data_IF_896548525024
#
_entry.id   IF_896548525024
#
_cell.length_a   1.000
_cell.length_b   1.000
_cell.length_c   1.000
_cell.angle_alpha   90.00
_cell.angle_beta   90.00
_cell.angle_gamma   90.00
#
_symmetry.space_group_name_H-M   'P 1'
#
loop_
_entity.id
_entity.type
_entity.pdbx_description
1 polymer ?
#
# COMPACT_ATOMS: atom_id res chain seq x y z
N UNK A 1 4.40 9.67 8.47
CA UNK A 1 5.94 9.41 8.27
C UNK A 1 6.97 10.31 8.50
N UNK A 2 6.95 11.29 7.75
CA UNK A 2 7.66 12.42 7.99
C UNK A 2 7.98 12.52 9.82
N UNK A 3 7.23 13.25 10.32
CA UNK A 3 7.40 13.15 11.90
C UNK A 3 7.69 12.27 13.09
N UNK A 4 7.32 10.92 12.61
CA UNK A 4 8.10 9.56 13.05
C UNK A 4 9.50 9.59 13.12
N UNK A 5 9.86 10.03 11.76
CA UNK A 5 11.67 9.71 11.13
C UNK A 5 12.15 10.90 11.89
N UNK A 6 11.64 12.44 11.80
CA UNK A 6 11.93 13.02 12.46
C UNK A 6 12.30 13.06 14.22
N UNK A 7 11.45 12.33 14.73
CA UNK A 7 11.52 12.12 16.04
C UNK A 7 12.63 10.66 16.60
N UNK A 8 13.37 10.06 15.12
CA UNK A 8 14.73 8.99 15.30
C UNK A 8 13.56 7.78 14.76
N UNK A 9 12.75 7.33 14.29
CA UNK A 9 12.12 6.24 13.75
C UNK A 9 12.96 5.83 12.92
N UNK A 10 13.98 4.86 13.22
CA UNK A 10 14.41 3.41 12.32
C UNK A 10 13.62 2.67 11.48
N UNK A 11 12.31 2.49 11.86
CA UNK A 11 11.56 1.11 11.47
C UNK A 11 9.85 1.77 12.40
N UNK A 12 9.06 1.39 11.07
CA UNK A 12 7.53 1.86 11.08
C UNK A 12 7.10 1.01 11.03
N UNK A 13 5.80 0.67 12.07
CA UNK A 13 4.93 -0.45 12.00
C UNK A 13 3.57 -0.10 11.22
N UNK A 14 2.73 -0.21 10.71
CA UNK A 14 1.47 0.50 9.50
C UNK A 14 0.76 -1.16 9.84
N UNK A 15 -0.39 -0.46 11.40
CA UNK A 15 -1.49 -1.38 11.29
C UNK A 15 -2.82 -1.02 10.92
N UNK A 16 -2.98 -2.14 10.29
CA UNK A 16 -4.25 -2.31 8.96
C UNK A 16 -5.25 -3.46 9.39
N UNK A 17 -5.16 -3.83 10.78
CA UNK A 17 -6.17 -4.62 11.66
C UNK A 17 -7.30 -4.27 11.73
N UNK A 18 -8.43 -4.74 11.32
CA UNK A 18 -9.50 -4.52 11.41
C UNK A 18 -9.94 -3.26 10.36
N UNK A 19 -9.10 -3.01 9.43
CA UNK A 19 -9.76 -1.80 8.52
C UNK A 19 -10.43 -2.77 7.19
N UNK A 20 -11.53 -2.75 7.20
CA UNK A 20 -12.33 -2.99 5.84
C UNK A 20 -12.04 -2.47 5.00
N UNK A 21 -11.47 -1.63 4.83
CA UNK A 21 -11.17 -0.97 3.45
C UNK A 21 -11.88 0.01 3.67
N UNK A 22 -12.19 0.92 2.36
CA UNK A 22 -12.47 2.40 2.03
C UNK A 22 -12.35 2.66 0.65
N UNK A 23 -11.91 3.75 0.29
CA UNK A 23 -11.82 4.15 -1.19
C UNK A 23 -10.74 3.29 -1.85
N UNK A 24 -10.60 2.93 -2.60
CA UNK A 24 -10.05 2.46 -3.51
C UNK A 24 -8.50 3.12 -4.06
N UNK A 25 -8.95 4.27 -4.61
CA UNK A 25 -7.72 5.06 -4.76
C UNK A 25 -7.13 4.93 -3.60
N UNK A 26 -7.62 5.68 -2.17
CA UNK A 26 -6.95 5.70 -0.95
C UNK A 26 -5.94 4.71 -1.02
N UNK A 27 -6.07 3.36 -1.19
CA UNK A 27 -5.56 2.14 -0.91
C UNK A 27 -4.29 2.15 -1.84
N UNK A 28 -4.44 2.51 -3.08
CA UNK A 28 -3.42 2.96 -4.29
C UNK A 28 -2.12 3.96 -4.20
N UNK A 29 -2.97 5.08 -3.82
CA UNK A 29 -2.53 6.29 -3.61
C UNK A 29 -1.35 6.04 -2.31
N UNK A 30 -1.70 5.05 -1.16
CA UNK A 30 -0.78 4.81 -0.10
C UNK A 30 0.50 3.83 -0.36
N UNK A 31 0.06 3.12 -1.36
CA UNK A 31 0.87 2.06 -1.93
C UNK A 31 1.97 2.75 -2.85
N UNK A 32 1.65 3.71 -3.65
CA UNK A 32 2.51 4.09 -4.41
C UNK A 32 3.80 5.60 -3.77
N UNK A 33 3.21 5.50 -2.37
CA UNK A 33 4.09 6.51 -1.55
C UNK A 33 4.90 5.89 -1.12
N UNK A 34 4.84 4.54 -0.96
CA UNK A 34 5.84 3.39 -0.62
C UNK A 34 6.69 2.40 -1.43
N UNK A 35 5.95 2.55 -2.27
CA UNK A 35 6.87 1.81 -3.61
C UNK A 35 7.82 2.65 -3.97
N UNK A 36 8.54 2.39 -4.65
CA UNK A 36 9.53 3.04 -5.69
C UNK A 36 9.16 2.78 -7.03
N UNK A 37 9.19 1.04 -7.37
CA UNK A 37 8.97 0.55 -8.67
C UNK A 37 7.55 -0.63 -8.53
N UNK A 38 7.13 -0.75 -9.52
CA UNK A 38 5.96 -2.09 -9.14
C UNK A 38 4.61 -1.60 -9.86
N UNK A 39 3.74 -3.15 -10.43
CA UNK A 39 2.21 -3.03 -10.15
C UNK A 39 2.15 -3.09 -8.62
N UNK A 40 1.03 -2.30 -8.37
CA UNK A 40 -0.09 -2.01 -7.37
C UNK A 40 -0.98 -2.88 -7.45
N UNK A 41 -1.84 -3.01 -8.40
CA UNK A 41 -2.98 -3.81 -8.83
C UNK A 41 -3.61 -3.99 -10.02
N UNK A 42 -3.81 -5.24 -10.78
CA UNK A 42 -4.64 -5.20 -12.25
C UNK A 42 -5.68 -5.55 -11.55
N UNK A 43 -6.90 -4.63 -12.63
CA UNK A 43 -8.28 -4.57 -12.52
C UNK A 43 -8.70 -5.42 -13.68
N UNK A 44 -9.31 -6.65 -13.49
CA UNK A 44 -10.47 -7.48 -14.54
C UNK A 44 -11.56 -7.24 -14.21
N UNK A 45 -12.17 -7.43 -15.33
CA UNK A 45 -13.35 -7.56 -15.51
C UNK A 45 -13.83 -9.17 -15.91
N UNK A 46 -15.35 -9.94 -16.34
CA UNK A 46 -15.86 -10.86 -17.52
C UNK A 46 -14.88 -10.99 -18.67
N UNK A 47 -14.80 -9.66 -18.89
CA UNK A 47 -14.05 -9.88 -20.19
C UNK A 47 -12.53 -9.88 -20.26
N UNK A 48 -12.02 -10.10 -19.28
CA UNK A 48 -10.21 -9.97 -19.26
C UNK A 48 -9.93 -9.13 -18.07
N UNK A 49 -8.39 -8.74 -18.61
CA UNK A 49 -8.03 -7.52 -17.86
C UNK A 49 -7.86 -5.85 -18.44
N UNK A 50 -9.25 -5.28 -17.65
CA UNK A 50 -9.04 -4.08 -17.61
C UNK A 50 -8.15 -3.00 -17.11
N UNK A 51 -7.01 -2.90 -16.87
CA UNK A 51 -6.23 -2.04 -16.39
C UNK A 51 -5.16 -2.79 -15.48
N UNK A 52 -4.20 -2.17 -15.17
CA UNK A 52 -2.78 -2.29 -14.51
C UNK A 52 -2.42 -0.85 -14.11
N UNK A 53 -2.87 -0.65 -12.61
CA UNK A 53 -2.08 0.40 -11.71
C UNK A 53 -0.88 -0.27 -11.14
N UNK A 54 -0.08 0.90 -11.72
CA UNK A 54 1.50 1.31 -11.55
C UNK A 54 2.21 2.41 -10.85
N UNK A 55 2.80 2.15 -10.27
CA UNK A 55 3.81 3.36 -9.27
C UNK A 55 3.97 3.98 -10.02
N UNK A 56 4.43 6.07 -10.09
CA UNK A 56 4.35 6.87 -10.73
C UNK A 56 4.87 7.90 -10.42
N UNK A 57 6.16 7.51 -9.39
CA UNK A 57 6.77 8.61 -9.27
C UNK A 57 6.55 9.08 -8.25
N UNK A 58 5.16 9.13 -7.64
CA UNK A 58 5.14 9.36 -5.98
C UNK A 58 5.77 8.93 -4.93
N UNK A 59 6.67 8.26 -5.17
CA UNK A 59 7.52 7.51 -4.19
C UNK A 59 8.16 8.59 -3.29
N UNK A 60 7.62 8.78 -1.89
CA UNK A 60 7.95 10.01 -1.18
C UNK A 60 9.23 9.45 0.23
N UNK A 61 9.85 9.02 -0.24
CA UNK A 61 11.10 8.43 0.23
C UNK A 61 10.66 7.31 2.11
N UNK A 62 11.46 6.20 1.72
CA UNK A 62 10.97 5.07 1.93
C UNK A 62 11.89 3.76 2.65
N UNK A 63 13.05 4.83 2.27
CA UNK A 63 14.34 3.63 3.51
C UNK A 63 14.16 2.93 4.54
N UNK A 64 13.54 4.00 5.39
CA UNK A 64 12.99 3.16 6.75
C UNK A 64 11.53 1.88 6.53
N UNK A 65 12.73 0.72 7.32
CA UNK A 65 11.62 -0.48 7.08
C UNK A 65 10.56 -0.30 7.23
N UNK A 66 9.10 -1.01 6.69
CA UNK A 66 7.66 -0.72 7.24
C UNK A 66 7.36 -2.13 7.55
N UNK A 67 6.77 -2.64 8.15
CA UNK A 67 6.17 -3.71 8.60
C UNK A 67 4.12 -3.54 8.34
N UNK A 68 3.71 -4.28 7.48
CA UNK A 68 2.49 -4.15 8.02
C UNK A 68 1.56 -5.22 8.68
N UNK A 69 0.85 -4.79 9.82
CA UNK A 69 -0.06 -5.31 10.32
C UNK A 69 -1.08 -5.89 9.90
N UNK A 70 -1.64 -7.20 9.56
CA UNK A 70 -3.14 -7.12 8.99
C UNK A 70 -4.07 -8.44 9.78
N UNK A 71 -5.30 -8.78 9.51
CA UNK A 71 -6.03 -9.95 10.29
C UNK A 71 -7.12 -10.19 9.66
N UNK A 72 -8.16 -11.09 10.03
CA UNK A 72 -9.32 -11.15 9.05
C UNK A 72 -10.29 -10.40 9.04
N UNK A 73 -10.10 -9.07 9.77
CA UNK A 73 -10.87 -7.82 9.49
C UNK A 73 -10.66 -7.09 8.09
N UNK A 74 -9.15 -7.18 7.83
CA UNK A 74 -8.46 -6.35 6.58
C UNK A 74 -9.43 -6.87 5.69
N UNK A 75 -9.49 -5.84 4.87
CA UNK A 75 -10.46 -6.15 3.43
C UNK A 75 -10.15 -5.15 1.83
N UNK A 76 -10.79 -5.56 1.22
CA UNK A 76 -10.54 -4.31 0.30
C UNK A 76 -9.66 -3.59 0.39
N UNK A 77 -9.43 -2.07 -0.32
CA UNK A 77 -8.70 -1.26 -0.34
C UNK A 77 -7.64 -1.55 1.00
N UNK A 78 -7.33 -2.46 1.87
CA UNK A 78 -6.61 -2.38 2.68
C UNK A 78 -5.92 -3.53 2.25
N UNK A 79 -6.31 -4.40 1.41
CA UNK A 79 -5.71 -5.90 1.02
C UNK A 79 -5.36 -5.21 0.09
N UNK A 80 -5.24 -4.37 -1.13
CA UNK A 80 -4.42 -4.07 -1.76
C UNK A 80 -3.48 -3.41 -1.46
N UNK A 81 -3.54 -2.40 -0.71
CA UNK A 81 -1.80 -2.04 -0.24
C UNK A 81 -1.38 -2.97 0.17
N UNK A 82 -1.65 -4.10 1.27
CA UNK A 82 -1.27 -4.83 2.15
C UNK A 82 -0.33 -6.03 1.07
N UNK A 83 -1.11 -6.45 -0.53
CA UNK A 83 -0.47 -7.05 -1.56
C UNK A 83 0.10 -6.44 -2.31
N UNK A 84 0.17 -5.24 -2.62
CA UNK A 84 1.27 -4.36 -3.74
C UNK A 84 2.08 -4.08 -2.58
N UNK A 85 2.40 -3.89 -1.67
CA UNK A 85 3.63 -4.22 -0.64
C UNK A 85 4.23 -5.14 -0.30
N UNK A 86 3.48 -6.39 -0.36
CA UNK A 86 4.02 -7.69 -0.07
C UNK A 86 4.93 -8.37 -1.17
N UNK A 87 4.58 -7.70 -2.90
CA UNK A 87 4.79 -8.62 -3.82
C UNK A 87 6.23 -7.91 -4.70
N UNK A 88 6.12 -6.45 -4.34
CA UNK A 88 7.34 -5.84 -4.25
C UNK A 88 8.68 -5.27 -3.06
#
# INVERSE_FOLDING_TARGET
LTAARQAGATRIVMDIRNNGGGLFPAGVDIAKSLLKTGDIVLIADSNGTRDIVSTDGLYMDGDTPVTVLVNQGTASASEVLAGALQDN
#
